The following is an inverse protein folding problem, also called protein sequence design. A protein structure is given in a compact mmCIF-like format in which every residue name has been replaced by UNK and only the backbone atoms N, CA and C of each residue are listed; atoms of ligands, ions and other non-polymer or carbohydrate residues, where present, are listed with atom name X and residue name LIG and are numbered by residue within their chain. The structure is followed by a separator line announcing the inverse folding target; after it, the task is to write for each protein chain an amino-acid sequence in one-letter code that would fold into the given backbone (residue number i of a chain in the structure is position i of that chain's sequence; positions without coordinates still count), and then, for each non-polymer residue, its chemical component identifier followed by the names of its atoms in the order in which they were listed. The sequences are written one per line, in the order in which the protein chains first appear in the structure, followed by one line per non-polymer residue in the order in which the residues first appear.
data_IF_857943211202
#
_entry.id   IF_857943211202
#
_cell.length_a   1.000
_cell.length_b   1.000
_cell.length_c   1.000
_cell.angle_alpha   90.00
_cell.angle_beta   90.00
_cell.angle_gamma   90.00
#
_symmetry.space_group_name_H-M   'P 1'
#
loop_
_entity.id
_entity.type
_entity.pdbx_description
1 polymer ?
#
# COMPACT_ATOMS: atom_id res chain seq x y z
N UNK A 1 13.47 -2.67 -38.78
CA UNK A 1 14.46 -2.03 -37.41
C UNK A 1 13.68 -1.49 -36.63
N UNK A 2 13.83 -1.96 -35.20
CA UNK A 2 13.28 -1.35 -34.27
C UNK A 2 13.95 0.41 -33.68
N UNK A 3 12.89 1.44 -34.15
CA UNK A 3 13.50 2.31 -33.84
C UNK A 3 13.55 2.74 -32.17
N UNK A 4 14.70 3.56 -32.49
CA UNK A 4 15.38 3.69 -30.21
C UNK A 4 15.03 5.09 -30.75
N UNK A 5 13.95 5.59 -29.26
CA UNK A 5 13.53 6.89 -29.15
C UNK A 5 14.96 7.56 -28.16
N UNK A 6 15.57 8.28 -28.46
CA UNK A 6 16.56 8.62 -27.85
C UNK A 6 15.90 10.24 -27.04
N UNK A 7 16.13 10.40 -25.71
CA UNK A 7 15.61 11.55 -25.08
C UNK A 7 15.97 12.36 -25.20
N UNK A 8 15.51 13.75 -25.75
CA UNK A 8 15.51 15.04 -26.16
C UNK A 8 16.16 16.02 -24.87
N UNK A 9 17.30 17.02 -25.08
CA UNK A 9 17.49 17.43 -23.92
C UNK A 9 16.36 18.48 -22.89
N UNK A 10 15.35 19.10 -24.24
CA UNK A 10 13.97 19.47 -23.93
C UNK A 10 13.14 18.34 -22.92
N UNK A 11 12.89 17.04 -23.22
CA UNK A 11 12.63 16.17 -22.63
C UNK A 11 12.93 16.04 -21.47
N UNK A 12 14.18 16.06 -21.25
CA UNK A 12 14.68 15.97 -19.80
C UNK A 12 15.00 17.12 -18.81
N UNK A 13 14.58 18.15 -19.54
CA UNK A 13 14.66 19.36 -18.78
C UNK A 13 13.30 19.36 -17.99
N UNK A 14 12.25 19.07 -18.91
CA UNK A 14 10.81 19.01 -19.04
C UNK A 14 10.41 18.32 -17.23
N UNK A 15 11.11 16.58 -17.73
CA UNK A 15 11.08 16.06 -16.58
C UNK A 15 11.52 16.56 -14.99
N UNK A 16 12.73 16.95 -14.94
CA UNK A 16 13.23 17.61 -14.22
C UNK A 16 12.60 18.84 -13.41
N UNK A 17 12.08 19.47 -14.44
CA UNK A 17 11.09 20.49 -13.65
C UNK A 17 9.75 20.36 -13.05
N UNK A 18 9.14 19.32 -13.51
CA UNK A 18 7.98 18.13 -13.04
C UNK A 18 8.84 17.78 -11.76
N UNK A 19 9.77 17.03 -11.69
CA UNK A 19 10.23 16.12 -10.53
C UNK A 19 10.49 17.30 -9.45
N UNK A 20 11.16 18.33 -9.60
CA UNK A 20 11.31 19.27 -8.82
C UNK A 20 9.76 20.03 -8.06
N UNK A 21 9.24 20.00 -8.69
CA UNK A 21 7.66 20.73 -8.49
C UNK A 21 6.81 20.02 -7.69
N UNK A 22 6.84 19.11 -7.93
CA UNK A 22 6.11 18.09 -7.45
C UNK A 22 6.36 16.84 -6.27
N UNK A 23 7.58 16.83 -6.31
CA UNK A 23 8.50 15.55 -5.61
C UNK A 23 9.66 16.17 -4.77
N UNK A 24 9.83 17.40 -4.52
CA UNK A 24 10.92 18.44 -4.14
C UNK A 24 11.49 17.81 -3.02
N UNK A 25 11.26 16.43 -2.03
CA UNK A 25 12.32 15.73 -1.79
C UNK A 25 12.27 14.62 -2.16
N UNK A 26 12.41 14.48 -3.36
CA UNK A 26 12.52 13.22 -4.61
C UNK A 26 11.13 12.16 -4.14
N UNK A 27 11.24 11.27 -5.61
CA UNK A 27 9.82 10.24 -5.78
C UNK A 27 10.65 8.91 -4.36
N UNK A 28 9.48 9.37 -3.21
CA UNK A 28 9.27 8.17 -2.18
C UNK A 28 8.21 6.59 -3.12
N UNK A 29 8.84 5.48 -3.64
CA UNK A 29 8.07 4.65 -3.95
C UNK A 29 7.60 3.91 -2.28
N UNK A 30 8.32 4.11 -1.42
CA UNK A 30 8.23 3.65 -0.65
C UNK A 30 6.81 4.29 0.94
N UNK A 31 6.13 3.38 0.86
CA UNK A 31 5.18 4.52 1.71
C UNK A 31 5.75 4.51 3.25
N UNK A 32 6.05 6.51 3.51
CA UNK A 32 6.29 6.92 4.71
C UNK A 32 5.69 6.19 5.74
N UNK A 33 6.56 5.81 6.83
CA UNK A 33 6.49 5.11 8.26
C UNK A 33 5.07 4.61 8.81
N UNK A 34 4.56 5.54 8.65
CA UNK A 34 3.10 6.21 9.20
C UNK A 34 2.32 5.14 8.72
N UNK A 35 2.25 5.07 6.96
CA UNK A 35 1.36 4.03 6.17
C UNK A 35 1.07 2.67 6.65
N UNK A 36 1.19 2.28 7.49
CA UNK A 36 1.43 0.65 7.73
C UNK A 36 -0.03 0.08 8.14
N UNK A 37 -0.90 -0.44 7.44
CA UNK A 37 -2.34 -0.81 7.66
C UNK A 37 -2.64 -1.32 8.89
N UNK A 38 -3.19 -0.78 9.55
CA UNK A 38 -3.58 -1.64 11.30
C UNK A 38 -3.76 -2.89 11.14
N UNK A 39 -4.38 -3.58 10.45
CA UNK A 39 -4.48 -4.86 10.07
C UNK A 39 -3.59 -5.68 9.93
N UNK A 40 -2.10 -5.52 9.80
CA UNK A 40 -0.74 -6.29 9.57
C UNK A 40 0.02 -6.23 10.71
N UNK A 41 -0.18 -4.76 11.99
CA UNK A 41 0.27 -4.93 12.89
C UNK A 41 -0.13 -5.92 14.02
N UNK A 42 0.91 -6.91 14.76
CA UNK A 42 0.43 -7.39 15.90
C UNK A 42 -0.63 -7.49 16.74
N UNK A 43 -0.92 -6.04 17.18
CA UNK A 43 -2.65 -5.66 17.64
C UNK A 43 -3.28 -5.79 17.23
N UNK A 44 -3.09 -5.54 15.48
CA UNK A 44 -4.60 -5.94 14.38
C UNK A 44 -5.01 -7.14 14.70
N UNK A 45 -3.32 -7.63 14.21
CA UNK A 45 -4.06 -9.50 13.82
C UNK A 45 -4.66 -10.18 15.22
N UNK A 46 -3.68 -9.62 16.70
CA UNK A 46 -4.66 -10.46 17.81
C UNK A 46 -6.49 -9.98 17.73
N UNK A 47 -6.32 -8.60 17.67
CA UNK A 47 -8.27 -8.37 17.31
C UNK A 47 -8.90 -8.83 16.62
N UNK A 48 -8.01 -9.11 15.55
CA UNK A 48 -8.78 -10.46 13.78
C UNK A 48 -9.29 -11.93 14.53
N UNK A 49 -8.18 -12.25 14.87
CA UNK A 49 -8.44 -13.51 15.49
C UNK A 49 -8.99 -13.74 16.41
N UNK A 50 -9.00 -12.12 17.76
CA UNK A 50 -10.27 -12.19 18.40
C UNK A 50 -12.03 -12.32 18.15
N UNK A 51 -11.69 -11.53 17.13
CA UNK A 51 -13.29 -11.39 16.61
C UNK A 51 -13.70 -12.50 15.39
N UNK A 52 -12.80 -13.29 14.92
CA UNK A 52 -13.34 -14.19 14.52
C UNK A 52 -13.33 -15.91 15.58
N UNK A 53 -12.61 -16.02 16.26
CA UNK A 53 -13.00 -16.90 17.66
C UNK A 53 -14.65 -16.23 18.34
N UNK A 54 -14.68 -15.10 18.09
CA UNK A 54 -16.17 -14.55 18.62
C UNK A 54 -17.49 -14.85 18.04
N UNK A 55 -17.10 -14.86 16.50
CA UNK A 55 -17.88 -15.13 15.27
C UNK A 55 -18.24 -16.45 15.15
N UNK A 56 -17.31 -17.50 15.44
CA UNK A 56 -17.54 -18.79 15.19
C UNK A 56 -18.17 -19.56 16.61
N UNK A 57 -18.25 -18.83 17.41
CA UNK A 57 -18.15 -19.13 19.23
C UNK A 57 -20.40 -18.93 18.75
N UNK A 58 -20.16 -17.38 18.44
CA UNK A 58 -21.95 -16.78 18.24
C UNK A 58 -22.14 -18.27 17.27
N UNK A 59 -21.61 -18.44 16.02
CA UNK A 59 -21.94 -19.63 15.02
C UNK A 59 -22.77 -20.99 15.40
N UNK A 60 -21.76 -21.18 16.31
CA UNK A 60 -22.00 -22.69 16.82
C UNK A 60 -23.43 -22.47 17.76
N UNK A 61 -22.98 -21.54 18.94
CA UNK A 61 -24.20 -20.81 19.62
C UNK A 61 -25.88 -21.50 19.45
N UNK A 62 -25.60 -20.71 17.79
CA UNK A 62 -26.64 -21.11 17.17
C UNK A 62 -27.38 -21.92 16.65
N UNK A 63 -27.01 -22.90 16.57
CA UNK A 63 -27.03 -24.25 16.37
C UNK A 63 -26.61 -24.49 14.52
N UNK A 64 -25.89 -23.62 14.16
CA UNK A 64 -25.06 -23.84 12.35
C UNK A 64 -24.21 -24.77 12.81
N UNK A 65 -24.91 -25.73 12.23
CA UNK A 65 -24.33 -27.18 11.76
C UNK A 65 -22.95 -27.12 11.26
N UNK A 66 -22.14 -27.39 10.89
CA UNK A 66 -20.68 -27.43 10.81
C UNK A 66 -20.82 -27.94 9.27
#
# INVERSE_FOLDING_TARGET
MAVTHQPTETGLSIIDSIKRRYFPNGYQSKPRSGGVDYRFTPKGQAEYRRGFKLSMARLVSQGGEA
#
